data_IF_628729473200
#
_entry.id   IF_628729473200
#
_cell.length_a   1.000
_cell.length_b   1.000
_cell.length_c   1.000
_cell.angle_alpha   90.00
_cell.angle_beta   90.00
_cell.angle_gamma   90.00
#
_symmetry.space_group_name_H-M   'P 1'
#
loop_
_entity.id
_entity.type
_entity.pdbx_description
1 polymer ?
#
# COMPACT_ATOMS: atom_id res chain seq x y z
N UNK A 1 -5.91 -4.06 -4.48
CA UNK A 1 -5.48 -3.72 -5.27
C UNK A 1 -4.66 -2.24 -5.48
N UNK A 2 -5.48 -1.37 -5.87
CA UNK A 2 -6.00 -0.08 -6.23
C UNK A 2 -5.67 0.20 -4.19
N UNK A 3 -6.28 0.07 -3.38
CA UNK A 3 -5.62 0.10 -2.29
C UNK A 3 -4.34 0.29 -1.64
N UNK A 4 -4.04 -0.65 -1.90
CA UNK A 4 -2.55 -1.08 -1.65
C UNK A 4 -1.42 -0.61 -2.56
N UNK A 5 -1.84 0.02 -3.81
CA UNK A 5 -1.10 1.02 -4.52
C UNK A 5 -0.88 2.59 -3.87
N UNK A 6 -2.10 3.20 -3.33
CA UNK A 6 -2.32 4.40 -2.64
C UNK A 6 -1.83 4.28 -1.80
N UNK A 7 -2.26 3.60 -0.79
CA UNK A 7 -1.07 3.18 0.55
C UNK A 7 0.47 2.88 0.53
N UNK A 8 0.61 1.97 -0.33
CA UNK A 8 2.16 2.07 -0.58
C UNK A 8 2.96 3.33 -1.13
N UNK A 9 1.91 4.48 -1.85
CA UNK A 9 2.67 5.54 -2.34
C UNK A 9 2.51 6.64 -1.47
N UNK A 10 1.51 6.40 -0.19
CA UNK A 10 1.09 7.70 0.96
C UNK A 10 2.51 7.52 2.02
N UNK A 11 2.44 8.53 2.12
CA UNK A 11 3.69 9.31 3.01
C UNK A 11 3.05 9.28 4.74
N UNK A 12 1.93 9.14 4.53
CA UNK A 12 0.97 9.37 6.08
C UNK A 12 0.57 8.27 6.67
N UNK A 13 1.74 7.35 7.01
CA UNK A 13 1.81 6.24 7.46
C UNK A 13 1.22 6.29 9.35
N UNK A 14 2.12 7.32 9.81
CA UNK A 14 2.38 7.50 11.26
C UNK A 14 2.50 8.87 11.05
N UNK A 15 1.26 9.40 11.92
CA UNK A 15 1.71 10.76 12.09
C UNK A 15 2.14 11.46 13.82
N UNK A 16 3.05 11.94 13.22
CA UNK A 16 4.16 12.29 14.97
C UNK A 16 3.82 13.84 15.04
N UNK A 17 4.62 13.93 16.63
CA UNK A 17 4.32 15.50 17.41
C UNK A 17 5.57 15.45 18.08
N UNK A 18 6.51 16.34 17.70
CA UNK A 18 7.50 17.00 18.74
C UNK A 18 7.49 17.70 19.91
N UNK A 19 6.26 18.22 20.10
CA UNK A 19 6.28 18.05 21.32
C UNK A 19 4.56 17.68 22.13
N UNK A 20 4.42 18.25 23.26
CA UNK A 20 2.67 17.64 23.42
C UNK A 20 1.59 17.71 22.03
N UNK A 21 0.61 16.51 21.60
CA UNK A 21 -0.32 16.83 21.15
C UNK A 21 -1.13 18.22 20.87
N UNK A 22 -1.63 19.02 22.52
CA UNK A 22 -2.27 20.13 22.15
C UNK A 22 -1.56 21.25 21.69
N UNK A 23 -0.17 21.44 22.07
CA UNK A 23 0.85 22.13 21.61
C UNK A 23 0.87 22.33 19.87
N UNK A 24 1.38 21.22 19.26
CA UNK A 24 1.05 20.81 18.16
C UNK A 24 -0.37 21.06 17.07
N UNK A 25 -1.27 20.70 17.77
CA UNK A 25 -2.49 21.44 17.10
C UNK A 25 -2.90 22.85 17.41
N UNK A 26 -1.74 23.53 18.10
CA UNK A 26 -2.21 24.74 18.06
C UNK A 26 -0.78 25.47 17.16
N UNK A 27 -0.13 24.91 17.36
CA UNK A 27 0.96 25.48 16.25
C UNK A 27 1.32 25.01 14.62
N UNK A 28 0.21 24.08 14.64
CA UNK A 28 -0.10 23.44 13.35
C UNK A 28 1.30 22.48 12.81
N UNK A 29 1.74 22.11 13.99
CA UNK A 29 3.34 21.67 13.49
C UNK A 29 3.54 20.00 13.85
N UNK A 30 2.97 19.65 12.63
CA UNK A 30 3.25 17.73 12.66
C UNK A 30 4.04 17.20 11.92
N UNK A 31 4.60 16.22 12.04
CA UNK A 31 5.40 15.43 11.54
C UNK A 31 4.45 13.69 10.96
N UNK A 32 4.99 13.58 9.60
CA UNK A 32 4.14 12.79 9.28
C UNK A 32 5.88 11.08 8.72
N UNK A 33 5.37 10.28 9.32
CA UNK A 33 6.39 9.25 8.57
C UNK A 33 5.82 8.19 7.86
N UNK A 34 6.58 8.01 6.65
CA UNK A 34 6.11 7.15 5.66
C UNK A 34 6.81 6.24 4.89
N UNK A 35 6.61 5.51 4.26
CA UNK A 35 7.19 4.28 3.65
C UNK A 35 8.03 4.07 3.38
N UNK A 36 8.90 5.77 2.26
CA UNK A 36 9.05 5.93 1.42
C UNK A 36 9.60 7.84 1.78
N UNK A 37 9.36 8.19 2.45
CA UNK A 37 9.76 9.86 2.68
C UNK A 37 9.32 10.05 4.35
N UNK A 38 9.70 10.83 5.03
CA UNK A 38 9.29 11.31 6.04
C UNK A 38 9.13 12.97 6.22
N UNK A 39 8.09 13.14 6.59
CA UNK A 39 7.30 15.00 5.94
C UNK A 39 7.18 15.78 7.41
N UNK A 40 7.47 16.64 7.52
CA UNK A 40 7.10 17.62 8.17
C UNK A 40 6.37 19.00 7.91
N UNK A 41 5.38 19.19 8.36
CA UNK A 41 4.19 19.85 8.34
C UNK A 41 4.10 20.76 9.08
N UNK A 42 4.37 22.39 8.77
CA UNK A 42 4.20 23.33 9.83
C UNK A 42 3.48 24.47 8.96
N UNK A 43 3.14 25.23 9.45
CA UNK A 43 2.28 27.08 8.87
C UNK A 43 3.65 27.24 7.74
N UNK A 44 2.93 27.12 6.65
CA UNK A 44 3.19 27.80 5.51
C UNK A 44 4.86 26.73 5.05
N UNK A 45 4.97 25.46 5.62
CA UNK A 45 5.84 24.97 5.36
C UNK A 45 5.65 23.09 5.10
N UNK A 46 6.07 22.61 3.89
CA UNK A 46 5.65 21.23 3.84
C UNK A 46 6.51 21.02 2.92
N UNK A 47 7.51 20.25 4.13
CA UNK A 47 9.30 19.17 3.61
C UNK A 47 9.21 18.01 3.54
N UNK A 48 9.35 17.13 2.72
CA UNK A 48 9.91 15.79 2.42
C UNK A 48 10.69 15.48 2.64
N UNK A 49 11.55 14.75 3.47
CA UNK A 49 13.15 13.97 3.28
C UNK A 49 12.54 12.49 2.67
N UNK A 50 12.97 12.31 1.71
CA UNK A 50 13.21 10.75 0.90
C UNK A 50 14.26 9.86 1.93
N UNK A 51 13.58 8.57 2.28
CA UNK A 51 14.39 7.58 2.91
C UNK A 51 14.96 6.51 1.84
N UNK A 52 16.11 6.79 1.34
CA UNK A 52 16.67 5.89 0.28
C UNK A 52 17.50 4.85 1.12
N UNK A 53 17.82 5.06 2.30
CA UNK A 53 19.07 4.47 3.16
C UNK A 53 18.35 3.36 3.18
N UNK A 54 19.02 2.53 2.63
CA UNK A 54 18.98 1.17 3.40
C UNK A 54 19.21 0.60 4.83
N UNK A 55 20.30 1.10 5.08
CA UNK A 55 21.15 0.36 5.98
C UNK A 55 21.09 1.04 7.55
N UNK A 56 20.55 2.17 7.55
CA UNK A 56 20.53 3.17 8.31
C UNK A 56 19.18 3.04 8.87
N UNK A 57 17.64 2.56 7.71
CA UNK A 57 16.45 2.73 8.10
C UNK A 57 15.79 1.31 8.96
N UNK A 58 15.29 1.54 9.60
CA UNK A 58 14.64 0.11 10.82
C UNK A 58 14.15 -0.74 9.89
N UNK A 59 14.49 -1.79 10.63
CA UNK A 59 14.59 -2.88 9.57
C UNK A 59 12.60 -3.13 9.64
N UNK A 60 11.58 -2.87 10.42
CA UNK A 60 10.54 -3.17 10.11
C UNK A 60 9.87 -2.66 9.06
N UNK A 61 10.56 -1.33 8.67
CA UNK A 61 10.01 -0.45 7.48
C UNK A 61 10.24 -1.05 6.35
N UNK A 62 11.66 -1.76 5.94
CA UNK A 62 12.09 -2.14 4.79
C UNK A 62 11.33 -3.97 4.73
N UNK A 63 11.01 -4.79 5.77
CA UNK A 63 9.89 -5.55 5.40
C UNK A 63 8.67 -4.93 4.85
N UNK A 64 8.28 -4.06 5.38
CA UNK A 64 6.55 -3.44 5.10
C UNK A 64 6.82 -3.09 3.69
N UNK A 65 8.05 -2.49 3.20
CA UNK A 65 8.24 -1.84 1.65
C UNK A 65 8.01 -3.31 1.01
N UNK A 66 9.14 -4.52 1.22
CA UNK A 66 8.80 -5.28 0.64
C UNK A 66 7.21 -6.31 0.33
N UNK A 67 6.95 -6.20 1.29
CA UNK A 67 5.51 -6.94 1.63
C UNK A 67 4.60 -6.20 0.94
N UNK A 68 4.25 -4.73 0.83
CA UNK A 68 3.46 -3.84 -0.08
C UNK A 68 4.07 -3.79 -1.69
N UNK A 69 5.02 -3.90 -1.85
CA UNK A 69 5.62 -4.18 -3.21
C UNK A 69 5.13 -5.78 -3.77
N UNK A 70 5.51 -6.75 -2.69
CA UNK A 70 4.99 -8.17 -3.21
C UNK A 70 3.35 -8.12 -3.60
N UNK A 71 3.01 -7.52 -2.38
CA UNK A 71 1.61 -7.46 -2.42
C UNK A 71 0.46 -6.66 -3.61
N UNK A 72 1.78 -5.98 -3.98
CA UNK A 72 1.22 -4.76 -5.23
C UNK A 72 1.32 -5.89 -6.69
N UNK A 73 2.58 -6.71 -6.85
CA UNK A 73 2.70 -7.31 -7.88
C UNK A 73 1.38 -8.65 -8.14
N UNK A 74 1.39 -9.33 -7.09
CA UNK A 74 0.48 -10.13 -6.52
C UNK A 74 -0.77 -10.13 -7.35
N UNK A 75 -1.30 -9.16 -6.72
CA UNK A 75 -2.96 -8.31 -6.84
C UNK A 75 -3.28 -8.22 -7.99
N UNK A 76 -2.50 -8.01 -9.00
CA UNK A 76 -2.25 -7.73 -10.75
C UNK A 76 -2.76 -9.01 -10.99
N UNK A 77 -2.13 -9.79 -11.27
CA UNK A 77 -2.54 -11.32 -11.73
C UNK A 77 -3.68 -12.23 -11.07
N UNK A 78 -4.17 -11.80 -9.83
CA UNK A 78 -5.39 -11.90 -9.00
C UNK A 78 -6.59 -11.39 -9.91
N UNK A 79 -6.45 -10.14 -9.77
CA UNK A 79 -7.55 -9.39 -10.51
C UNK A 79 -7.61 -9.91 -11.74
N UNK A 80 -6.90 -10.02 -12.64
CA UNK A 80 -7.08 -10.22 -14.39
C UNK A 80 -7.34 -12.18 -14.03
N UNK A 81 -7.10 -12.62 -13.15
CA UNK A 81 -8.02 -13.86 -12.73
C UNK A 81 -9.11 -13.82 -12.26
N UNK A 82 -9.42 -12.70 -11.80
CA UNK A 82 -10.69 -12.91 -11.05
C UNK A 82 -12.06 -12.27 -12.53
N UNK A 83 -10.96 -11.34 -13.54
CA UNK A 83 -11.83 -10.96 -14.62
C UNK A 83 -12.50 -12.14 -15.30
N UNK A 84 -11.21 -13.28 -15.62
CA UNK A 84 -12.06 -14.48 -16.56
C UNK A 84 -12.91 -15.31 -16.12
N UNK A 85 -12.92 -14.97 -14.70
CA UNK A 85 -14.05 -16.15 -13.46
C UNK A 85 -15.76 -14.95 -13.49
N UNK A 86 -15.43 -13.41 -14.48
CA UNK A 86 -17.05 -13.07 -14.02
C UNK A 86 -17.98 -13.86 -14.89
N UNK A 87 -19.40 -13.48 -15.05
CA UNK A 87 -20.58 -14.28 -15.84
C UNK A 87 -20.17 -13.47 -17.73
N UNK A 88 -19.92 -12.68 -16.98
CA UNK A 88 -20.00 -11.20 -18.16
C UNK A 88 -18.81 -11.54 -19.21
N UNK A 89 -17.54 -12.18 -18.73
CA UNK A 89 -16.93 -12.74 -19.62
C UNK A 89 -16.73 -14.22 -20.39
N UNK A 90 -16.64 -14.45 -20.97
CA UNK A 90 -17.16 -15.36 -22.56
C UNK A 90 -15.69 -15.93 -22.96
N UNK A 91 -14.93 -16.91 -21.95
CA UNK A 91 -14.22 -17.36 -22.65
C UNK A 91 -14.63 -18.91 -23.15
N UNK A 92 -15.27 -18.93 -24.20
CA UNK A 92 -15.58 -20.50 -25.09
C UNK A 92 -16.43 -21.55 -23.87
N UNK A 93 -15.74 -22.59 -24.50
CA UNK A 93 -16.46 -23.83 -23.88
C UNK A 93 -15.61 -23.97 -22.73
N UNK A 94 -16.17 -23.54 -21.17
CA UNK A 94 -15.35 -23.48 -20.56
C UNK A 94 -15.60 -24.51 -19.29
N UNK A 95 -15.27 -25.92 -19.00
CA UNK A 95 -16.01 -26.71 -17.88
C UNK A 95 -15.74 -25.81 -16.82
N UNK A 96 -16.94 -26.40 -15.54
CA UNK A 96 -17.97 -25.04 -14.75
C UNK A 96 -16.27 -25.57 -13.81
N UNK A 97 -15.43 -26.94 -13.80
CA UNK A 97 -14.52 -27.26 -12.77
C UNK A 97 -13.54 -25.97 -12.88
N UNK A 98 -12.88 -25.98 -14.13
CA UNK A 98 -11.65 -25.03 -14.13
C UNK A 98 -11.89 -23.55 -14.33
N UNK A 99 -13.21 -22.62 -14.09
CA UNK A 99 -13.98 -21.72 -13.85
C UNK A 99 -13.75 -21.80 -11.93
N UNK A 100 -14.06 -22.42 -11.50
CA UNK A 100 -13.94 -22.86 -9.88
C UNK A 100 -12.46 -22.98 -9.51
N UNK A 101 -11.83 -23.57 -9.96
CA UNK A 101 -10.41 -23.63 -9.51
C UNK A 101 -9.70 -22.19 -9.81
N UNK A 102 -9.56 -21.51 -11.19
CA UNK A 102 -9.30 -20.24 -10.86
C UNK A 102 -9.82 -19.23 -10.04
N UNK A 103 -11.06 -19.25 -9.85
CA UNK A 103 -11.34 -18.64 -8.58
C UNK A 103 -10.83 -18.59 -7.22
N UNK A 104 -10.81 -19.89 -6.95
CA UNK A 104 -10.11 -20.29 -5.57
C UNK A 104 -8.90 -19.51 -5.57
N UNK A 105 -7.95 -19.70 -6.97
CA UNK A 105 -6.70 -19.12 -7.28
C UNK A 105 -6.53 -18.12 -6.84
N UNK A 106 -7.77 -17.34 -7.71
CA UNK A 106 -7.77 -15.88 -7.36
C UNK A 106 -8.01 -15.26 -6.36
N UNK A 107 -8.50 -15.88 -5.45
CA UNK A 107 -9.29 -15.55 -3.68
C UNK A 107 -7.81 -15.49 -3.08
N UNK A 108 -7.40 -16.87 -3.26
CA UNK A 108 -5.67 -17.46 -2.17
C UNK A 108 -4.72 -16.19 -2.42
N UNK A 109 -4.47 -15.98 -3.93
CA UNK A 109 -3.84 -14.56 -4.22
C UNK A 109 -4.33 -13.17 -4.18
N UNK A 110 -5.33 -12.82 -3.50
CA UNK A 110 -6.22 -11.44 -3.09
C UNK A 110 -5.81 -11.76 -1.46
N UNK A 111 -5.81 -12.72 -0.59
CA UNK A 111 -5.77 -13.06 0.83
C UNK A 111 -4.24 -12.40 0.84
#
# INVERSE_FOLDING_TARGET
>A
WIGIIVTTSTNDWVVTCSYTIPTCRKMDELGSKGLWADCVMATGLYHCKPLVDILILPGYVQACRALMIAASVLGLPAILLLLTVLPCIRMGHEPGVAKYRRAQLAGVLLI
#
